data_IF_301591066839
#
_entry.id   IF_301591066839
#
_cell.length_a   1.000
_cell.length_b   1.000
_cell.length_c   1.000
_cell.angle_alpha   90.00
_cell.angle_beta   90.00
_cell.angle_gamma   90.00
#
_symmetry.space_group_name_H-M   'P 1'
#
loop_
_entity.id
_entity.type
_entity.pdbx_description
1 polymer ?
#
# COMPACT_ATOMS: atom_id res chain seq x y z
N UNK A 1 -20.59 -19.46 1.22
CA UNK A 1 -19.16 -18.29 1.83
C UNK A 1 -18.07 -19.41 0.48
N UNK A 2 -17.85 -18.70 -0.06
CA UNK A 2 -16.95 -19.57 -1.61
C UNK A 2 -15.50 -19.34 -0.61
N UNK A 3 -14.55 -20.25 -0.45
CA UNK A 3 -13.24 -20.38 -0.18
C UNK A 3 -12.69 -19.75 -1.70
N UNK A 4 -11.91 -18.88 -1.25
CA UNK A 4 -10.79 -18.48 -2.87
C UNK A 4 -9.54 -20.04 -2.64
N UNK A 5 -10.13 -20.57 -4.13
CA UNK A 5 -9.38 -22.11 -4.18
C UNK A 5 -8.16 -21.62 -5.39
N UNK A 6 -8.24 -20.17 -5.52
CA UNK A 6 -7.10 -19.72 -6.65
C UNK A 6 -5.62 -19.29 -5.60
N UNK A 7 -4.61 -19.93 -5.51
CA UNK A 7 -3.45 -19.86 -4.96
C UNK A 7 -2.94 -18.60 -6.08
N UNK A 8 -2.50 -17.56 -5.56
CA UNK A 8 -1.69 -16.90 -6.68
C UNK A 8 -0.24 -16.33 -6.40
N UNK A 9 0.64 -16.37 -7.62
CA UNK A 9 2.11 -16.41 -6.91
C UNK A 9 2.90 -14.88 -6.53
N UNK A 10 1.80 -13.77 -6.72
CA UNK A 10 2.44 -12.73 -6.80
C UNK A 10 1.07 -11.47 -5.97
N UNK A 11 0.42 -10.79 -4.78
CA UNK A 11 -0.09 -9.95 -4.66
C UNK A 11 0.08 -8.39 -4.64
N UNK A 12 -0.23 -7.40 -5.38
CA UNK A 12 0.32 -6.30 -6.13
C UNK A 12 -0.46 -5.38 -5.52
N UNK A 13 -0.32 -4.15 -4.76
CA UNK A 13 -0.94 -2.99 -5.05
C UNK A 13 -0.41 -2.09 -6.44
N UNK A 14 -1.65 -1.64 -6.73
CA UNK A 14 -1.94 -0.53 -8.10
C UNK A 14 -2.27 0.90 -7.67
N UNK A 15 -2.03 1.00 -5.97
CA UNK A 15 -2.13 2.28 -5.57
C UNK A 15 -3.88 2.96 -4.79
N UNK A 16 -4.16 3.90 -4.90
CA UNK A 16 -3.81 4.68 -5.35
C UNK A 16 -2.65 5.56 -5.00
N UNK A 17 -2.78 5.33 -3.15
CA UNK A 17 -1.92 5.94 -2.23
C UNK A 17 -1.28 4.76 -1.93
N UNK A 18 -0.44 4.83 -0.76
CA UNK A 18 0.74 4.25 -0.16
C UNK A 18 0.30 3.24 1.00
N UNK A 19 -1.23 3.25 1.32
CA UNK A 19 -2.23 2.35 2.78
C UNK A 19 -2.61 1.04 1.70
N UNK A 20 -2.39 1.35 0.55
CA UNK A 20 -2.77 -0.13 -0.81
C UNK A 20 -1.77 -1.51 0.23
N UNK A 21 -0.23 -0.46 -0.09
CA UNK A 21 1.01 -1.23 -0.31
C UNK A 21 1.61 -1.40 0.99
N UNK A 22 1.10 -0.48 2.11
CA UNK A 22 0.97 -0.51 4.13
C UNK A 22 -0.05 -1.84 4.56
N UNK A 23 -1.16 -1.86 4.45
CA UNK A 23 -1.66 -2.70 4.21
C UNK A 23 -1.88 -4.31 3.86
N UNK A 24 -1.13 -4.75 2.71
CA UNK A 24 -0.61 -5.57 2.21
C UNK A 24 0.66 -6.16 2.86
N UNK A 25 1.48 -5.61 3.16
CA UNK A 25 2.55 -5.62 3.76
C UNK A 25 2.53 -5.84 5.05
N UNK A 26 1.33 -5.31 5.89
CA UNK A 26 0.91 -5.87 7.17
C UNK A 26 0.30 -6.98 7.37
N UNK A 27 -0.62 -7.71 6.24
CA UNK A 27 -0.67 -9.30 5.75
C UNK A 27 0.07 -9.80 5.61
N UNK A 28 1.22 -9.24 5.35
CA UNK A 28 2.39 -10.60 4.71
C UNK A 28 2.00 -10.65 2.77
N UNK A 29 1.28 -10.11 2.59
CA UNK A 29 0.31 -10.28 0.85
C UNK A 29 1.31 -9.59 0.37
N UNK A 30 2.29 -8.71 0.81
CA UNK A 30 2.41 -7.68 -0.22
C UNK A 30 4.46 -8.82 -1.56
N UNK A 31 3.76 -8.94 -2.48
CA UNK A 31 5.24 -9.61 -3.01
C UNK A 31 6.29 -8.81 -3.39
N UNK A 32 6.58 -7.23 -3.33
CA UNK A 32 7.42 -6.80 -3.70
C UNK A 32 6.71 -5.26 -3.47
N UNK A 33 7.87 -3.88 -3.58
CA UNK A 33 8.21 -2.38 -3.42
C UNK A 33 7.67 -2.38 -5.40
N UNK A 34 6.36 -2.32 -5.46
CA UNK A 34 5.83 -1.49 -7.14
C UNK A 34 6.13 -0.54 -7.42
N UNK A 35 6.16 -0.27 -8.74
CA UNK A 35 5.89 1.10 -9.24
C UNK A 35 5.09 2.08 -8.98
N UNK A 36 3.91 1.91 -8.09
CA UNK A 36 2.65 2.29 -7.56
C UNK A 36 2.29 2.31 -6.18
N UNK A 37 2.99 2.32 -5.39
CA UNK A 37 3.09 1.82 -3.98
C UNK A 37 3.49 3.26 -3.44
N UNK A 38 4.27 4.08 -4.19
CA UNK A 38 4.89 5.63 -3.37
C UNK A 38 4.07 6.70 -3.91
N UNK A 39 3.10 6.39 -4.66
CA UNK A 39 2.89 7.91 -5.70
C UNK A 39 1.66 7.90 -5.27
N UNK A 40 0.94 8.92 -5.91
CA UNK A 40 -0.72 9.25 -5.78
C UNK A 40 -0.97 8.79 -7.31
N UNK A 41 -1.83 8.00 -7.38
CA UNK A 41 -2.47 7.81 -9.02
C UNK A 41 -3.37 8.11 -9.41
N UNK A 42 -4.23 8.46 -10.78
CA UNK A 42 -5.35 8.24 -10.96
C UNK A 42 -5.60 6.37 -11.56
N UNK A 43 -6.71 6.03 -11.68
CA UNK A 43 -6.58 4.23 -11.63
C UNK A 43 -6.72 4.21 -13.37
N UNK A 44 -6.92 5.17 -14.43
CA UNK A 44 -6.82 5.39 -15.87
C UNK A 44 -5.19 5.57 -16.07
N UNK A 45 -4.67 6.56 -15.60
CA UNK A 45 -3.18 6.19 -15.76
C UNK A 45 -2.53 5.19 -14.95
N UNK A 46 -3.08 4.66 -14.20
CA UNK A 46 -2.54 3.40 -13.33
C UNK A 46 -2.12 2.22 -15.22
N UNK A 47 -3.62 2.27 -15.69
CA UNK A 47 -4.09 1.14 -16.32
C UNK A 47 -3.30 1.08 -17.87
N UNK A 48 -3.19 2.71 -18.46
CA UNK A 48 -2.60 3.61 -19.35
C UNK A 48 -1.42 2.70 -19.29
N UNK A 49 -0.38 2.81 -18.05
CA UNK A 49 1.22 2.59 -18.12
C UNK A 49 1.15 1.25 -18.11
N UNK A 50 0.20 0.58 -18.10
CA UNK A 50 0.54 -1.00 -18.07
C UNK A 50 0.29 -1.63 -18.85
N UNK A 51 -0.71 -0.78 -20.12
CA UNK A 51 -0.99 -1.12 -21.59
C UNK A 51 0.22 -1.07 -22.33
N UNK A 52 0.75 0.13 -21.87
CA UNK A 52 1.57 1.11 -22.94
C UNK A 52 3.29 0.52 -22.02
N UNK A 53 3.24 -0.45 -21.37
CA UNK A 53 4.60 -1.08 -20.99
C UNK A 53 5.21 0.17 -20.29
N UNK A 54 4.73 1.13 -19.37
CA UNK A 54 5.51 2.09 -19.05
C UNK A 54 6.42 3.43 -20.03
N UNK A 55 5.68 2.72 -20.57
CA UNK A 55 6.37 4.24 -21.65
C UNK A 55 6.29 5.72 -20.83
N UNK A 56 7.21 6.33 -21.13
CA UNK A 56 7.52 7.99 -20.83
C UNK A 56 7.70 7.82 -19.01
N UNK A 57 7.21 6.29 -18.60
CA UNK A 57 7.20 6.99 -17.00
C UNK A 57 8.07 6.80 -16.23
N UNK A 58 8.49 8.82 -15.88
CA UNK A 58 8.93 9.29 -15.36
C UNK A 58 10.16 9.71 -15.98
N UNK A 59 9.76 10.24 -17.51
CA UNK A 59 10.52 10.83 -18.42
C UNK A 59 10.85 12.16 -17.74
N UNK A 60 11.89 13.03 -17.57
CA UNK A 60 12.11 14.22 -17.14
C UNK A 60 11.45 15.71 -17.52
N UNK A 61 11.42 15.06 -18.81
CA UNK A 61 10.84 16.40 -19.73
C UNK A 61 8.88 16.32 -19.13
N UNK A 62 8.62 15.23 -18.68
CA UNK A 62 7.07 15.42 -18.29
C UNK A 62 7.44 15.79 -16.51
N UNK A 63 8.32 15.93 -15.61
CA UNK A 63 8.00 16.04 -14.53
C UNK A 63 7.86 17.82 -14.08
N UNK A 64 7.40 17.94 -13.11
CA UNK A 64 7.98 19.04 -12.69
C UNK A 64 7.35 19.32 -11.15
N UNK A 65 8.39 20.50 -10.40
CA UNK A 65 8.56 20.42 -8.88
C UNK A 65 7.38 21.31 -8.38
N UNK A 66 6.42 20.57 -7.69
CA UNK A 66 5.21 21.24 -6.97
C UNK A 66 4.94 22.38 -5.90
N UNK A 67 4.73 23.51 -6.08
CA UNK A 67 4.75 24.15 -5.29
C UNK A 67 5.79 24.93 -4.06
N UNK A 68 6.90 24.71 -5.50
CA UNK A 68 8.03 24.91 -5.42
C UNK A 68 8.92 23.96 -3.92
N UNK A 69 8.73 23.10 -3.72
CA UNK A 69 8.85 22.14 -2.49
C UNK A 69 9.47 21.45 -3.64
N UNK A 70 10.98 21.49 -3.53
CA UNK A 70 12.36 20.29 -3.92
C UNK A 70 12.06 18.87 -3.82
N UNK A 71 11.20 19.08 -2.17
CA UNK A 71 11.13 17.19 -2.63
C UNK A 71 9.57 16.41 -3.32
N UNK A 72 8.96 17.17 -3.57
CA UNK A 72 7.43 16.93 -4.24
C UNK A 72 7.56 16.63 -5.64
N UNK A 73 7.21 16.71 -6.43
CA UNK A 73 7.37 16.74 -8.01
C UNK A 73 5.81 15.50 -8.52
N UNK A 74 5.47 16.12 -9.69
CA UNK A 74 4.13 15.40 -10.17
C UNK A 74 4.76 15.13 -12.14
N UNK A 75 3.94 13.86 -12.69
CA UNK A 75 4.46 13.65 -13.82
C UNK A 75 2.80 14.40 -14.32
N UNK A 76 3.41 15.27 -15.38
CA UNK A 76 1.92 16.06 -15.79
C UNK A 76 1.24 15.35 -17.05
N UNK A 77 2.21 14.36 -17.53
CA UNK A 77 1.42 13.92 -18.77
C UNK A 77 0.44 12.45 -18.00
N UNK A 78 0.41 11.87 -17.10
CA UNK A 78 -0.23 11.02 -16.40
C UNK A 78 -0.70 11.49 -15.43
N UNK A 79 -0.34 12.29 -14.48
CA UNK A 79 -0.47 12.96 -13.36
C UNK A 79 -0.40 11.93 -11.80
N UNK A 80 0.84 11.29 -12.05
CA UNK A 80 1.43 10.78 -10.88
C UNK A 80 2.05 12.39 -10.19
N UNK A 81 1.84 11.70 -8.95
CA UNK A 81 2.32 12.60 -7.58
C UNK A 81 3.15 11.73 -6.69
N UNK A 82 4.26 12.33 -6.57
CA UNK A 82 5.60 11.83 -5.65
C UNK A 82 5.94 12.98 -4.41
N UNK A 83 5.52 11.91 -3.34
CA UNK A 83 5.46 12.92 -1.94
C UNK A 83 6.86 12.24 -0.93
N UNK A 84 7.56 10.93 -1.60
CA UNK A 84 8.14 9.78 -0.74
C UNK A 84 9.29 10.09 -1.19
N UNK A 85 10.08 10.08 -2.50
CA UNK A 85 10.97 9.45 -2.93
C UNK A 85 12.37 10.50 -3.32
N UNK A 86 11.63 11.85 -2.59
CA UNK A 86 13.20 12.76 -2.64
C UNK A 86 13.39 12.92 -1.13
N UNK A 87 14.78 12.77 -0.85
CA UNK A 87 14.92 13.13 0.70
C UNK A 87 14.98 14.59 0.64
N UNK A 88 16.07 15.01 -0.20
CA UNK A 88 16.91 16.93 -0.18
C UNK A 88 16.30 17.25 -1.26
N UNK A 89 16.79 17.16 -2.77
CA UNK A 89 16.49 17.70 -3.52
C UNK A 89 16.13 16.61 -4.92
N UNK A 90 14.82 17.16 -5.47
CA UNK A 90 14.31 15.99 -7.31
C UNK A 90 15.86 16.45 -8.07
N UNK A 91 16.04 17.55 -8.51
CA UNK A 91 17.22 17.57 -9.20
C UNK A 91 18.26 16.74 -9.11
N UNK A 92 19.32 16.76 -8.17
CA UNK A 92 20.06 15.98 -7.39
C UNK A 92 19.92 14.35 -7.62
N UNK A 93 18.56 14.03 -7.30
CA UNK A 93 18.32 12.86 -6.82
C UNK A 93 17.36 12.09 -7.95
N UNK A 94 17.50 12.93 -9.47
CA UNK A 94 16.35 12.19 -10.35
C UNK A 94 16.93 11.10 -10.68
N UNK A 95 18.27 10.93 -11.24
CA UNK A 95 18.78 9.73 -11.68
C UNK A 95 18.57 8.29 -10.96
N UNK A 96 18.64 8.48 -9.34
CA UNK A 96 19.09 7.63 -8.59
C UNK A 96 17.45 7.01 -8.37
N UNK A 97 16.28 8.03 -8.64
CA UNK A 97 14.92 7.88 -8.37
C UNK A 97 14.58 6.52 -9.79
N UNK A 98 14.99 7.29 -10.88
CA UNK A 98 15.06 6.86 -12.26
C UNK A 98 14.99 5.93 -11.90
N UNK A 99 16.61 5.38 -12.21
CA UNK A 99 16.63 3.70 -11.82
C UNK A 99 16.12 2.93 -11.05
N UNK A 100 16.00 3.74 -9.88
CA UNK A 100 14.85 3.10 -8.65
C UNK A 100 13.73 2.28 -9.73
N UNK A 101 12.76 3.14 -10.49
CA UNK A 101 11.52 2.98 -10.75
C UNK A 101 11.61 1.97 -11.94
N UNK A 102 12.71 2.35 -12.84
CA UNK A 102 12.92 1.34 -13.89
C UNK A 102 13.36 -0.11 -13.33
N UNK A 103 13.95 -0.57 -12.19
CA UNK A 103 14.03 -1.88 -11.52
C UNK A 103 12.90 -2.18 -10.87
N UNK A 104 11.82 -1.41 -10.50
CA UNK A 104 10.19 -1.82 -10.03
C UNK A 104 9.21 -2.34 -11.36
N UNK A 105 9.54 -1.28 -12.44
CA UNK A 105 8.77 -1.61 -13.64
C UNK A 105 9.21 -2.83 -14.62
N UNK A 106 10.42 -3.11 -14.55
CA UNK A 106 11.35 -4.75 -14.66
C UNK A 106 10.38 -5.79 -14.12
N UNK A 107 10.93 -5.46 -12.93
CA UNK A 107 10.18 -6.38 -11.81
C UNK A 107 8.82 -6.85 -11.77
N UNK A 108 8.36 -5.95 -11.90
CA UNK A 108 6.66 -5.28 -12.03
C UNK A 108 6.51 -6.26 -13.47
N UNK A 109 6.58 -6.00 -14.66
CA UNK A 109 6.38 -6.98 -15.98
C UNK A 109 6.46 -8.04 -15.82
N UNK A 110 7.84 -8.48 -15.35
CA UNK A 110 8.21 -10.23 -15.14
C UNK A 110 7.44 -10.82 -13.85
N UNK A 111 6.94 -10.04 -12.83
CA UNK A 111 5.70 -10.85 -12.27
C UNK A 111 4.52 -10.89 -12.68
N UNK A 112 4.08 -10.37 -13.51
CA UNK A 112 2.70 -10.21 -13.91
C UNK A 112 2.12 -10.93 -14.57
N UNK A 113 3.39 -11.96 -15.49
CA UNK A 113 3.42 -13.04 -15.91
C UNK A 113 3.31 -14.47 -15.55
N UNK A 114 2.99 -14.58 -14.30
CA UNK A 114 2.54 -15.09 -13.28
C UNK A 114 1.41 -15.15 -12.56
N UNK A 115 0.46 -16.11 -12.29
CA UNK A 115 -0.60 -15.57 -11.47
C UNK A 115 -0.54 -14.56 -10.38
N UNK A 116 -1.37 -12.91 -10.40
CA UNK A 116 -1.34 -12.15 -9.53
C UNK A 116 -2.55 -11.79 -9.19
N UNK A 117 -2.89 -11.52 -8.08
CA UNK A 117 -3.97 -11.11 -7.55
C UNK A 117 -3.70 -9.12 -7.57
N UNK A 118 -4.32 -8.86 -8.48
CA UNK A 118 -3.73 -7.19 -7.76
C UNK A 118 -5.02 -6.27 -7.01
N UNK A 119 -4.68 -5.15 -6.38
CA UNK A 119 -5.32 -4.57 -5.36
C UNK A 119 -5.77 -2.73 -5.67
N UNK A 120 -6.53 -2.46 -5.87
CA UNK A 120 -6.90 -0.85 -6.16
C UNK A 120 -7.37 -0.64 -5.03
N UNK A 121 -7.55 0.04 -3.97
CA UNK A 121 -8.23 1.20 -3.18
C UNK A 121 -8.44 1.97 -4.13
N UNK A 122 -10.08 2.53 -4.09
CA UNK A 122 -10.77 3.39 -4.82
C UNK A 122 -10.97 4.32 -4.70
N UNK A 123 -10.42 5.73 -5.63
CA UNK A 123 -10.26 7.06 -4.68
C UNK A 123 -11.26 8.05 -4.77
N UNK A 124 -11.88 7.96 -5.56
CA UNK A 124 -13.16 8.65 -5.38
C UNK A 124 -14.67 7.94 -6.66
N UNK A 125 -15.43 8.56 -6.85
CA UNK A 125 -17.03 8.10 -7.38
C UNK A 125 -16.85 7.98 -8.76
N UNK A 126 -15.50 8.66 -9.37
CA UNK A 126 -15.32 8.86 -10.30
C UNK A 126 -14.80 7.53 -11.08
N UNK A 127 -13.82 7.28 -10.32
CA UNK A 127 -13.45 6.00 -10.01
C UNK A 127 -13.93 4.35 -10.50
N UNK A 128 -14.71 5.05 -9.52
CA UNK A 128 -15.83 3.59 -9.81
C UNK A 128 -16.65 3.66 -10.82
N UNK A 129 -17.38 4.64 -11.68
CA UNK A 129 -17.78 4.77 -12.84
C UNK A 129 -16.89 4.67 -14.11
N UNK A 130 -14.97 4.95 -13.88
CA UNK A 130 -14.57 4.36 -14.40
C UNK A 130 -14.32 3.19 -14.66
N UNK A 131 -14.33 2.15 -13.35
CA UNK A 131 -13.98 0.83 -13.28
C UNK A 131 -15.06 -0.39 -13.91
N UNK A 132 -16.06 0.30 -13.75
CA UNK A 132 -17.37 -0.09 -14.21
C UNK A 132 -17.77 -0.10 -15.63
N UNK A 133 -17.00 1.37 -16.26
CA UNK A 133 -17.58 1.22 -17.53
C UNK A 133 -16.46 0.79 -18.60
N UNK A 134 -15.00 0.28 -17.73
CA UNK A 134 -13.99 -0.15 -18.40
C UNK A 134 -13.58 -1.72 -18.01
N UNK A 135 -14.30 -2.42 -17.51
CA UNK A 135 -13.77 -3.73 -16.42
C UNK A 135 -13.35 -4.79 -17.83
N UNK A 136 -13.48 -4.89 -18.92
CA UNK A 136 -13.41 -5.49 -19.84
C UNK A 136 -12.08 -5.26 -20.17
N UNK A 137 -11.93 -3.97 -20.93
CA UNK A 137 -10.60 -3.42 -20.93
C UNK A 137 -9.34 -3.80 -19.86
N UNK A 138 -9.79 -3.51 -18.80
CA UNK A 138 -8.77 -3.51 -17.40
C UNK A 138 -8.84 -5.13 -17.86
N UNK A 139 -9.65 -5.90 -17.50
CA UNK A 139 -9.50 -7.52 -17.47
C UNK A 139 -8.23 -7.66 -18.46
N UNK A 140 -8.68 -7.49 -20.14
CA UNK A 140 -7.81 -7.63 -21.23
C UNK A 140 -6.59 -7.64 -21.01
N UNK A 141 -6.25 -6.23 -20.32
CA UNK A 141 -4.84 -5.72 -20.38
C UNK A 141 -3.83 -6.50 -19.34
N UNK A 142 -4.84 -6.65 -17.83
CA UNK A 142 -3.75 -7.49 -17.23
C UNK A 142 -3.56 -8.68 -17.34
N UNK A 143 -4.98 -9.60 -17.97
CA UNK A 143 -4.91 -10.61 -18.60
C UNK A 143 -4.14 -11.26 -19.92
N UNK A 144 -3.65 -10.38 -20.63
CA UNK A 144 -2.53 -10.13 -21.12
C UNK A 144 -0.61 -10.99 -21.10
N UNK A 145 -0.22 -10.31 -19.83
CA UNK A 145 0.74 -11.06 -19.28
C UNK A 145 0.12 -12.35 -18.71
N UNK A 146 -1.01 -12.60 -18.24
CA UNK A 146 -1.30 -14.10 -17.67
C UNK A 146 -2.55 -13.90 -17.04
N UNK A 147 -3.07 -15.00 -17.51
CA UNK A 147 -4.84 -15.54 -18.14
C UNK A 147 -5.44 -15.24 -16.91
N UNK A 148 -4.89 -15.92 -15.57
CA UNK A 148 -5.00 -16.06 -13.80
C UNK A 148 -4.95 -14.99 -13.38
N UNK A 149 -5.02 -13.64 -13.96
CA UNK A 149 -4.51 -12.69 -13.30
C UNK A 149 -6.11 -11.95 -13.02
N UNK A 150 -5.95 -11.58 -11.91
CA UNK A 150 -7.48 -10.67 -11.22
C UNK A 150 -6.78 -9.25 -10.53
N UNK A 151 -7.79 -8.42 -10.20
CA UNK A 151 -8.26 -7.43 -9.50
C UNK A 151 -9.30 -7.33 -8.75
N UNK A 152 -8.65 -6.76 -7.40
CA UNK A 152 -9.60 -6.34 -6.50
C UNK A 152 -10.26 -5.22 -5.67
N UNK A 153 -10.95 -4.13 -5.75
CA UNK A 153 -11.07 -3.21 -5.62
C UNK A 153 -11.57 -3.08 -4.12
N UNK A 154 -11.02 -2.08 -3.33
CA UNK A 154 -11.27 -1.77 -2.20
C UNK A 154 -11.86 -0.43 -1.95
N UNK A 155 -13.37 -0.47 -1.78
CA UNK A 155 -13.88 0.85 -1.33
C UNK A 155 -14.43 1.42 -0.39
N UNK A 156 -14.32 2.52 0.16
CA UNK A 156 -14.27 3.30 1.88
C UNK A 156 -16.16 3.06 1.65
N UNK A 157 -16.89 3.04 2.88
CA UNK A 157 -18.04 3.04 3.21
C UNK A 157 -19.16 3.60 2.64
N UNK A 158 -18.72 4.82 2.29
CA UNK A 158 -19.68 6.20 1.71
C UNK A 158 -19.56 5.63 0.53
N UNK A 159 -19.07 4.96 -0.18
CA UNK A 159 -18.78 5.13 -2.03
C UNK A 159 -19.86 4.22 -2.62
N UNK A 160 -20.61 4.21 -3.81
CA UNK A 160 -20.89 3.33 -4.61
C UNK A 160 -20.77 2.26 -4.73
N UNK A 161 -21.19 1.56 -4.82
CA UNK A 161 -20.79 -0.23 -4.89
C UNK A 161 -20.80 -0.36 -6.34
N UNK A 162 -19.64 -1.12 -7.06
CA UNK A 162 -19.45 -1.78 -8.22
C UNK A 162 -20.30 -2.63 -8.31
N UNK A 163 -20.86 -2.89 -9.90
CA UNK A 163 -21.32 -4.38 -10.37
C UNK A 163 -20.69 -5.41 -9.57
N UNK A 164 -21.84 -6.39 -9.13
CA UNK A 164 -21.36 -7.94 -8.58
C UNK A 164 -20.52 -8.42 -9.54
N UNK A 165 -20.56 -8.59 -10.67
CA UNK A 165 -19.46 -8.99 -11.69
C UNK A 165 -17.87 -8.58 -11.52
N UNK A 166 -18.05 -7.68 -11.00
CA UNK A 166 -17.00 -6.90 -10.61
C UNK A 166 -16.13 -7.50 -9.18
N UNK A 167 -14.82 -8.27 -8.83
CA UNK A 167 -15.25 -8.41 -7.35
C UNK A 167 -14.39 -7.02 -6.23
N UNK A 168 -14.71 -6.73 -5.27
CA UNK A 168 -14.66 -5.71 -4.53
C UNK A 168 -15.21 -5.90 -2.99
N UNK A 169 -14.50 -5.13 -2.05
CA UNK A 169 -14.45 -5.06 -0.70
C UNK A 169 -14.93 -4.01 -0.04
N UNK A 170 -15.39 -3.65 0.89
CA UNK A 170 -15.86 -2.39 1.25
C UNK A 170 -15.17 -2.24 2.87
N UNK A 171 -15.19 -1.31 3.27
CA UNK A 171 -14.37 -0.92 5.12
C UNK A 171 -15.20 -0.45 5.13
N UNK A 172 -15.25 0.05 6.21
CA UNK A 172 -15.83 0.66 7.55
C UNK A 172 -15.53 1.69 7.28
N UNK A 173 -14.59 2.09 6.82
CA UNK A 173 -13.47 3.67 6.56
C UNK A 173 -14.37 4.80 5.46
N UNK A 174 -14.68 6.08 6.01
CA UNK A 174 -15.76 7.04 5.12
C UNK A 174 -14.84 7.77 4.33
N UNK A 175 -13.16 7.68 5.31
CA UNK A 175 -12.19 8.56 4.32
C UNK A 175 -10.85 7.90 4.64
N UNK A 176 -9.96 8.13 3.51
CA UNK A 176 -8.72 7.69 3.83
C UNK A 176 -7.77 8.12 4.93
N UNK A 177 -6.75 7.85 5.47
CA UNK A 177 -6.12 8.07 6.47
C UNK A 177 -4.83 7.92 5.87
N UNK A 178 -3.90 8.88 6.10
CA UNK A 178 -2.49 9.25 5.72
C UNK A 178 -1.23 9.02 7.02
N UNK A 179 -2.03 8.92 8.57
CA UNK A 179 -0.95 8.18 9.24
C UNK A 179 -0.67 7.01 9.30
N UNK A 180 0.87 6.64 9.38
CA UNK A 180 1.68 5.20 9.17
C UNK A 180 0.58 4.06 9.64
N UNK A 181 0.22 3.91 11.06
CA UNK A 181 -0.24 3.13 11.86
C UNK A 181 -1.55 2.37 10.85
N UNK A 182 -2.48 3.78 10.59
CA UNK A 182 -4.19 3.73 10.27
C UNK A 182 -3.86 2.49 8.80
N UNK A 183 -2.82 3.64 8.04
CA UNK A 183 -3.18 3.37 6.55
C UNK A 183 -3.03 1.18 6.98
N UNK A 184 -1.49 0.60 7.76
CA UNK A 184 -1.36 -0.40 7.76
C UNK A 184 -2.31 -1.24 8.29
N UNK A 185 -3.68 -0.67 8.98
CA UNK A 185 -4.90 -1.89 9.70
C UNK A 185 -5.71 -1.18 8.91
N UNK A 186 -5.97 -0.66 7.30
CA UNK A 186 -6.92 -0.02 6.51
C UNK A 186 -7.68 -1.49 6.20
N UNK A 187 -6.73 -2.27 5.70
CA UNK A 187 -7.60 -3.95 5.37
C UNK A 187 -8.23 -4.46 6.44
N UNK A 188 -7.83 -4.31 7.44
CA UNK A 188 -8.27 -4.90 8.66
C UNK A 188 -9.75 -4.42 8.92
N UNK A 189 -10.42 -3.38 8.71
CA UNK A 189 -11.05 -3.05 8.64
C UNK A 189 -12.51 -3.92 7.71
N UNK A 190 -12.59 -4.92 7.61
CA UNK A 190 -13.62 -5.58 6.68
C UNK A 190 -13.47 -7.18 6.96
N UNK A 191 -14.13 -7.69 7.42
CA UNK A 191 -14.32 -8.95 7.40
C UNK A 191 -13.80 -9.63 6.65
N UNK A 192 -14.76 -9.43 5.34
CA UNK A 192 -14.81 -9.82 4.39
C UNK A 192 -13.88 -10.12 3.68
N UNK A 193 -12.69 -8.61 3.69
CA UNK A 193 -11.62 -9.03 2.73
C UNK A 193 -10.33 -9.87 3.62
N UNK A 194 -10.30 -9.52 4.87
CA UNK A 194 -9.43 -10.27 5.62
C UNK A 194 -9.51 -11.79 5.58
N UNK A 195 -10.76 -12.03 4.93
CA UNK A 195 -11.15 -14.03 4.85
C UNK A 195 -10.69 -13.77 3.56
N UNK A 196 -10.63 -13.01 2.57
CA UNK A 196 -10.80 -13.16 0.91
C UNK A 196 -9.02 -13.05 1.20
N UNK A 197 -8.48 -12.53 1.85
CA UNK A 197 -6.91 -12.19 2.25
C UNK A 197 -6.41 -13.32 2.02
N UNK A 198 -6.59 -14.76 2.65
CA UNK A 198 -6.45 -16.16 3.32
C UNK A 198 -6.58 -16.82 2.57
N UNK A 199 -5.20 -17.17 1.78
CA UNK A 199 -5.39 -18.53 0.87
C UNK A 199 -4.76 -17.54 -0.13
N UNK A 200 -4.83 -16.36 -0.63
CA UNK A 200 -4.03 -15.93 -1.68
C UNK A 200 -2.21 -15.84 -1.97
N UNK A 201 -2.26 -16.74 -1.30
CA UNK A 201 -0.55 -17.19 -1.19
C UNK A 201 -0.54 -18.00 -0.46
N UNK A 202 0.95 -18.94 -0.74
CA UNK A 202 1.32 -19.77 -0.34
C UNK A 202 1.74 -19.59 1.20
N UNK A 203 1.63 -20.45 2.46
CA UNK A 203 1.86 -19.65 3.79
C UNK A 203 3.17 -19.24 3.82
N UNK A 204 4.30 -20.31 3.47
CA UNK A 204 5.80 -20.19 3.29
C UNK A 204 6.12 -18.88 2.61
N UNK A 205 5.60 -18.11 2.04
CA UNK A 205 5.67 -16.83 1.27
C UNK A 205 5.32 -15.87 1.82
N UNK A 206 3.91 -15.70 2.76
CA UNK A 206 3.59 -14.99 3.64
C UNK A 206 4.53 -14.81 4.82
N UNK A 207 4.89 -15.96 5.28
CA UNK A 207 5.85 -15.74 6.28
C UNK A 207 7.29 -15.25 6.22
N UNK A 208 7.85 -15.35 4.72
CA UNK A 208 8.92 -14.23 4.26
C UNK A 208 8.97 -12.95 4.07
N UNK A 209 7.46 -12.87 3.82
CA UNK A 209 7.12 -10.94 3.52
C UNK A 209 7.23 -10.53 4.44
N UNK A 210 6.32 -10.93 5.58
CA UNK A 210 6.39 -11.02 7.28
C UNK A 210 7.55 -10.71 7.40
N UNK A 211 8.76 -11.23 7.41
CA UNK A 211 9.99 -11.66 8.13
C UNK A 211 10.53 -9.86 7.56
N UNK A 212 10.64 -10.26 5.87
CA UNK A 212 11.17 -8.91 5.62
C UNK A 212 10.45 -7.57 6.05
N UNK A 213 8.85 -7.17 6.21
CA UNK A 213 8.51 -5.81 6.33
C UNK A 213 8.94 -5.68 8.11
N UNK A 214 8.81 -6.76 8.65
CA UNK A 214 9.55 -6.56 10.14
C UNK A 214 11.08 -5.96 10.00
N UNK A 215 11.87 -6.62 9.37
CA UNK A 215 13.45 -5.38 9.03
C UNK A 215 13.15 -4.46 8.73
N UNK A 216 12.25 -4.52 7.81
CA UNK A 216 12.51 -2.56 6.86
C UNK A 216 11.68 -2.01 8.12
N UNK A 217 10.26 -2.35 8.37
CA UNK A 217 9.39 -1.28 8.45
C UNK A 217 9.10 -1.39 10.43
N UNK A 218 9.55 -2.19 11.32
CA UNK A 218 9.22 -3.15 12.42
C UNK A 218 9.22 -1.85 13.33
N UNK A 219 10.44 -0.83 13.36
CA UNK A 219 10.33 0.20 13.91
C UNK A 219 9.89 0.83 14.16
N UNK A 220 9.63 1.73 12.90
CA UNK A 220 8.58 2.68 12.43
C UNK A 220 7.27 2.15 13.03
N UNK A 221 6.82 1.04 12.58
CA UNK A 221 5.00 0.26 12.28
C UNK A 221 5.09 0.12 14.18
N UNK A 222 6.02 -0.23 15.13
CA UNK A 222 5.70 -0.02 16.83
C UNK A 222 6.00 1.43 16.86
N UNK A 223 6.28 2.41 16.50
CA UNK A 223 6.50 3.65 16.99
C UNK A 223 5.48 4.08 16.72
N UNK A 224 4.67 3.78 15.55
CA UNK A 224 3.23 4.36 15.07
C UNK A 224 2.15 3.78 15.87
N UNK A 225 2.06 2.76 16.05
CA UNK A 225 0.94 1.85 16.75
C UNK A 225 1.30 3.05 18.05
N UNK A 226 2.23 2.89 18.83
CA UNK A 226 2.36 3.19 20.23
C UNK A 226 1.86 4.53 20.47
N UNK A 227 2.70 5.64 19.55
CA UNK A 227 1.84 7.19 18.97
C UNK A 227 0.22 7.07 18.52
N UNK A 228 -0.27 6.12 18.56
CA UNK A 228 -1.99 5.75 17.90
C UNK A 228 -2.23 5.41 19.20
N UNK A 229 -2.08 4.43 19.94
CA UNK A 229 -2.70 4.51 21.57
C UNK A 229 -2.50 5.36 22.29
N UNK A 230 -1.04 6.43 23.07
CA UNK A 230 -1.25 7.34 23.11
C UNK A 230 -2.45 8.29 23.07
N UNK A 231 -2.34 8.41 22.02
CA UNK A 231 -3.69 9.81 21.45
C UNK A 231 -4.98 9.34 21.57
N UNK A 232 -5.12 7.81 21.78
CA UNK A 232 -6.60 7.80 21.74
C UNK A 232 -7.25 6.74 22.66
N UNK A 233 -6.04 6.78 23.77
CA UNK A 233 -6.18 6.28 25.30
C UNK A 233 -5.93 7.32 25.72
N UNK A 234 -6.09 8.06 26.64
CA UNK A 234 -6.55 9.45 28.15
C UNK A 234 -6.48 8.71 29.37
N UNK A 235 -6.78 7.21 29.21
CA UNK A 235 -6.90 7.26 30.84
C UNK A 235 -6.20 6.06 31.08
N UNK A 236 -5.20 4.92 30.38
CA UNK A 236 -4.90 4.00 30.58
C UNK A 236 -3.25 3.17 29.67
N UNK A 237 -2.76 3.92 29.73
CA UNK A 237 -1.32 3.86 29.15
C UNK A 237 -0.44 2.32 29.67
N UNK A 238 -0.80 1.94 30.48
CA UNK A 238 -0.24 1.06 31.56
C UNK A 238 -0.59 -0.31 30.59
N UNK A 239 -1.46 -1.01 30.67
CA UNK A 239 -1.69 -2.30 30.44
C UNK A 239 -1.85 -2.75 29.05
N UNK A 240 -2.26 -1.89 27.85
CA UNK A 240 -1.71 -2.92 26.38
C UNK A 240 -0.14 -2.55 25.87
N UNK A 241 0.20 -1.37 26.29
CA UNK A 241 1.35 -0.90 26.06
C UNK A 241 2.21 -1.81 26.71
N UNK A 242 1.96 -2.48 28.10
CA UNK A 242 3.10 -3.25 28.83
C UNK A 242 2.66 -4.71 27.95
N UNK A 243 1.79 -5.25 27.45
CA UNK A 243 1.47 -6.20 26.98
C UNK A 243 1.97 -6.16 25.38
N UNK A 244 2.01 -5.57 24.79
CA UNK A 244 2.78 -5.31 23.64
C UNK A 244 4.49 -4.92 23.62
N UNK A 245 5.13 -4.50 24.70
CA UNK A 245 6.58 -4.54 24.74
C UNK A 245 7.15 -5.54 25.39
N UNK A 246 6.42 -6.76 25.10
CA UNK A 246 7.24 -8.30 25.27
C UNK A 246 7.07 -9.22 24.32
N UNK A 247 6.27 -8.37 23.20
CA UNK A 247 6.73 -8.95 21.89
C UNK A 247 7.96 -8.45 21.19
N UNK A 248 8.62 -7.64 21.44
CA UNK A 248 10.09 -7.17 20.59
C UNK A 248 11.05 -7.45 21.14
N UNK A 249 11.83 -8.58 21.38
CA UNK A 249 13.58 -8.41 21.64
C UNK A 249 14.58 -7.37 21.12
N UNK A 250 15.38 -6.72 22.00
CA UNK A 250 16.26 -5.93 21.59
C UNK A 250 15.90 -4.21 21.19
N UNK A 251 14.79 -3.97 21.29
CA UNK A 251 15.14 -2.24 21.56
C UNK A 251 14.34 -1.41 22.69
N UNK A 252 15.09 -0.55 22.55
CA UNK A 252 14.58 0.27 23.96
C UNK A 252 13.85 1.55 23.50
N UNK A 253 12.56 1.98 23.67
CA UNK A 253 11.99 3.17 23.50
C UNK A 253 11.44 4.32 24.70
N UNK A 254 11.79 5.10 24.44
CA UNK A 254 11.82 6.71 25.63
C UNK A 254 10.36 6.99 24.88
N UNK A 255 9.38 7.45 26.22
CA UNK A 255 8.64 7.93 26.03
C UNK A 255 8.37 9.11 27.13
N UNK A 256 8.54 10.50 26.66
CA UNK A 256 8.66 11.90 27.60
C UNK A 256 7.15 12.35 27.58
N UNK A 257 6.47 12.87 28.55
CA UNK A 257 5.35 13.54 28.96
C UNK A 257 4.77 14.07 30.06
N UNK A 258 5.30 15.35 30.12
CA UNK A 258 4.22 16.44 31.11
C UNK A 258 5.12 16.56 32.50
N UNK A 259 6.71 16.67 32.39
CA UNK A 259 7.55 17.22 33.56
C UNK A 259 8.24 15.97 34.43
N UNK A 260 7.49 15.17 34.10
CA UNK A 260 7.74 13.51 34.93
C UNK A 260 8.40 12.52 33.78
N UNK A 261 9.80 12.14 34.20
CA UNK A 261 9.89 10.94 33.28
C UNK A 261 9.38 9.88 33.92
N UNK A 262 8.70 9.17 33.29
CA UNK A 262 7.79 8.30 32.81
C UNK A 262 8.91 6.85 32.94
N UNK A 263 9.57 6.61 33.45
CA UNK A 263 10.68 5.51 32.87
C UNK A 263 9.99 4.01 32.80
N UNK A 264 9.42 4.00 31.67
CA UNK A 264 9.85 2.44 31.57
C UNK A 264 11.08 1.66 31.31
N UNK A 265 11.63 1.32 32.31
CA UNK A 265 12.60 0.03 32.57
C UNK A 265 12.59 -1.28 32.11
N UNK A 266 12.78 -1.46 30.92
CA UNK A 266 12.91 -2.62 30.46
C UNK A 266 13.81 -3.44 31.13
N UNK A 267 13.17 -3.86 32.30
CA UNK A 267 14.08 -5.08 32.94
C UNK A 267 13.63 -5.98 32.69
N UNK A 268 14.97 -6.90 31.74
CA UNK A 268 13.95 -8.20 30.92
C UNK A 268 13.99 -9.31 32.51
#
# INVERSE_FOLDING_TARGET
>A
MMECTETYDNCISLGWFCGTASSLSQLGLRSFSGPFDWCLSDFQSVVNQIDNEFVDFLKKENLEIVNKNPKVFRDRKYNFYYNHDVKENFENEYDNIYAKYTRRIERFIKKIESPTCFFRAVRSEEEIRFIANNKADIENILKRYNDKNAIVYILLNNMSSLPDSIRWFRLTLEQYIKKTYDMRIMFGQSEELQHFCKGLLKTEQIELNRKYDIQKNGQKAAIAKIDYYVRNDINGIDTKISCMLKLQENELFYIFGGGNMVFLYIII
#
